data_IF_178526288813
#
_entry.id   IF_178526288813
#
_cell.length_a   1.000
_cell.length_b   1.000
_cell.length_c   1.000
_cell.angle_alpha   90.00
_cell.angle_beta   90.00
_cell.angle_gamma   90.00
#
_symmetry.space_group_name_H-M   'P 1'
#
loop_
_entity.id
_entity.type
_entity.pdbx_description
1 polymer ?
#
# COMPACT_ATOMS: atom_id res chain seq x y z
N UNK A 1 2.50 2.00 12.06
CA UNK A 1 1.32 2.99 11.46
C UNK A 1 0.88 1.51 10.22
N UNK A 2 0.04 1.07 9.90
CA UNK A 2 -0.21 -0.04 8.53
C UNK A 2 -0.59 0.37 7.69
N UNK A 3 -0.46 0.02 6.70
CA UNK A 3 -0.94 0.77 4.93
C UNK A 3 -1.26 -0.66 4.43
N UNK A 4 -2.57 -0.64 3.78
CA UNK A 4 -2.61 -2.22 2.93
C UNK A 4 -2.78 -1.32 1.46
N UNK A 5 -2.14 -2.02 0.83
CA UNK A 5 -1.95 -1.52 -0.62
C UNK A 5 -3.12 -2.44 -1.81
N UNK A 6 -3.90 -2.54 -2.59
CA UNK A 6 -3.88 -3.45 -3.14
C UNK A 6 -3.91 -2.80 -4.36
N UNK A 7 -3.49 -3.35 -5.60
CA UNK A 7 -3.08 -2.94 -6.94
C UNK A 7 -3.96 -3.84 -7.96
N UNK A 8 -4.51 -3.38 -8.87
CA UNK A 8 -5.00 -3.92 -10.00
C UNK A 8 -4.31 -3.46 -11.73
N UNK A 9 -3.68 -4.22 -12.34
CA UNK A 9 -2.93 -4.04 -13.01
C UNK A 9 -3.83 -3.71 -14.71
N UNK A 10 -3.47 -2.18 -14.91
CA UNK A 10 -3.80 -1.84 -16.28
C UNK A 10 -3.56 -2.52 -17.68
N UNK A 11 -4.44 -2.77 -18.80
CA UNK A 11 -3.79 -2.94 -19.50
C UNK A 11 -2.58 -2.21 -20.26
N UNK A 12 -1.72 -3.20 -20.49
CA UNK A 12 -0.07 -2.63 -20.61
C UNK A 12 0.55 -3.03 -21.83
N UNK A 13 0.88 -2.17 -22.79
CA UNK A 13 1.66 -2.73 -23.68
C UNK A 13 3.16 -3.25 -23.46
N UNK A 14 3.85 -3.76 -23.93
CA UNK A 14 5.24 -4.57 -23.63
C UNK A 14 6.72 -3.01 -22.79
N UNK A 15 6.16 -2.14 -23.74
CA UNK A 15 7.13 -1.42 -23.45
C UNK A 15 6.51 -0.08 -21.55
N UNK A 16 5.14 -0.27 -21.74
CA UNK A 16 4.87 0.14 -20.92
C UNK A 16 4.81 -0.88 -19.71
N UNK A 17 4.88 -2.15 -19.62
CA UNK A 17 5.64 -3.35 -18.74
C UNK A 17 6.81 -3.34 -18.06
N UNK A 18 7.58 -2.69 -19.14
CA UNK A 18 9.29 -2.55 -18.89
C UNK A 18 9.09 -1.16 -18.20
N UNK A 19 9.09 -0.36 -18.97
CA UNK A 19 9.00 1.32 -18.14
C UNK A 19 7.99 0.93 -16.63
N UNK A 20 7.05 0.02 -16.05
CA UNK A 20 6.85 -0.03 -14.90
C UNK A 20 7.67 -1.21 -13.88
N UNK A 21 8.34 -2.07 -14.04
CA UNK A 21 9.07 -2.47 -13.83
C UNK A 21 10.08 -1.61 -13.32
N UNK A 22 10.68 -0.86 -14.61
CA UNK A 22 12.02 0.16 -13.80
C UNK A 22 11.65 1.43 -12.81
N UNK A 23 10.13 1.50 -12.57
CA UNK A 23 9.57 2.70 -11.99
C UNK A 23 9.52 1.84 -10.66
N UNK A 24 9.26 0.53 -10.49
CA UNK A 24 9.15 0.03 -8.99
C UNK A 24 10.92 -0.42 -9.08
N UNK A 25 11.45 -0.96 -9.29
CA UNK A 25 12.69 -1.09 -9.37
C UNK A 25 13.39 0.48 -8.77
N UNK A 26 13.04 1.60 -9.04
CA UNK A 26 13.39 2.84 -8.03
C UNK A 26 12.94 3.04 -7.05
N UNK A 27 11.49 2.70 -6.56
CA UNK A 27 10.79 3.05 -5.66
C UNK A 27 11.27 1.95 -4.65
N UNK A 28 11.62 0.78 -4.92
CA UNK A 28 12.10 -0.45 -3.88
C UNK A 28 13.49 0.01 -3.64
N UNK A 29 14.27 0.92 -4.27
CA UNK A 29 15.63 1.47 -4.18
C UNK A 29 15.67 2.50 -2.91
N UNK A 30 14.46 3.33 -3.23
CA UNK A 30 14.57 4.52 -2.73
C UNK A 30 13.80 3.96 -1.01
N UNK A 31 12.89 3.01 -0.83
CA UNK A 31 12.16 2.27 0.24
C UNK A 31 13.39 1.32 0.86
N UNK A 32 14.97 1.30 0.32
CA UNK A 32 15.90 0.71 1.43
C UNK A 32 16.56 1.43 1.65
N UNK A 33 15.98 3.04 2.02
CA UNK A 33 17.41 3.80 1.93
C UNK A 33 16.66 5.02 3.40
N UNK A 34 15.04 4.35 3.02
CA UNK A 34 14.36 5.41 4.01
C UNK A 34 13.79 4.14 5.32
N UNK A 35 14.49 4.57 6.65
CA UNK A 35 13.97 4.63 7.40
C UNK A 35 12.49 4.57 8.39
N UNK A 36 11.87 5.48 7.76
CA UNK A 36 10.74 5.46 8.66
C UNK A 36 9.43 5.02 7.61
N UNK A 37 9.88 3.70 6.52
CA UNK A 37 9.08 3.01 6.20
C UNK A 37 9.45 1.15 5.86
N UNK A 38 8.85 0.46 6.22
CA UNK A 38 9.14 -0.85 5.87
C UNK A 38 8.32 -1.79 5.35
N UNK A 39 8.24 -2.73 4.24
CA UNK A 39 7.59 -3.42 3.50
C UNK A 39 7.47 -4.33 5.04
N UNK A 40 6.28 -4.87 5.42
CA UNK A 40 5.92 -6.32 5.88
C UNK A 40 5.64 -7.22 4.85
N UNK A 41 5.02 -7.20 3.81
CA UNK A 41 4.36 -8.26 3.52
C UNK A 41 4.46 -8.03 2.03
N UNK A 42 4.66 -8.75 0.65
CA UNK A 42 3.98 -8.37 -1.05
C UNK A 42 3.69 -9.79 -1.74
N UNK A 43 2.68 -9.80 -2.05
CA UNK A 43 1.89 -10.69 -2.87
C UNK A 43 1.34 -10.60 -3.62
N UNK A 44 1.66 -10.69 -5.09
CA UNK A 44 1.02 -11.18 -5.95
C UNK A 44 0.13 -12.03 -6.60
N UNK A 45 -1.11 -11.89 -7.01
CA UNK A 45 -1.95 -12.45 -7.71
C UNK A 45 -1.67 -13.55 -8.26
N UNK A 46 -2.02 -14.86 -7.82
CA UNK A 46 -1.78 -15.86 -8.91
C UNK A 46 -2.04 -15.89 -10.67
N UNK A 47 -2.88 -15.50 -10.85
CA UNK A 47 -3.48 -14.77 -12.34
C UNK A 47 -2.97 -13.91 -12.77
N UNK A 48 -2.14 -13.14 -11.92
CA UNK A 48 -1.16 -11.74 -12.67
C UNK A 48 -2.02 -10.79 -12.60
N UNK A 49 -3.05 -10.38 -12.12
CA UNK A 49 -3.99 -9.26 -12.49
C UNK A 49 -3.75 -8.17 -11.79
N UNK A 50 -3.18 -8.28 -10.21
CA UNK A 50 -2.37 -7.48 -9.55
C UNK A 50 -2.04 -8.13 -8.18
N UNK A 51 -2.20 -7.50 -7.11
CA UNK A 51 -1.86 -8.06 -5.39
C UNK A 51 -1.74 -7.14 -4.98
N UNK A 52 -0.70 -7.33 -3.51
CA UNK A 52 -1.17 -6.42 -2.20
C UNK A 52 0.29 -6.75 -1.69
N UNK A 53 0.13 -5.59 -0.75
CA UNK A 53 1.37 -5.09 -0.16
C UNK A 53 0.43 -4.36 1.30
N UNK A 54 1.53 -4.54 2.57
CA UNK A 54 1.30 -4.11 3.83
C UNK A 54 2.92 -3.47 4.27
N UNK A 55 2.76 -2.35 4.49
CA UNK A 55 3.70 -1.44 4.36
C UNK A 55 3.49 -1.01 6.23
N UNK A 56 4.30 -1.15 7.23
CA UNK A 56 5.00 -0.35 8.21
C UNK A 56 5.40 1.55 8.47
N UNK A 57 4.90 2.27 8.63
CA UNK A 57 5.27 3.31 8.39
C UNK A 57 5.64 3.60 10.00
N UNK A 58 6.42 4.98 10.65
CA UNK A 58 7.00 5.51 11.74
C UNK A 58 5.29 6.79 12.27
N UNK A 59 4.87 6.99 11.26
CA UNK A 59 3.89 7.90 11.82
C UNK A 59 2.82 8.36 10.75
N UNK A 60 1.74 8.87 10.24
CA UNK A 60 0.76 9.41 9.27
C UNK A 60 1.63 10.17 8.59
N UNK A 61 2.16 11.14 8.61
CA UNK A 61 2.82 11.93 7.67
C UNK A 61 4.18 11.02 6.69
N UNK A 62 4.37 9.98 7.60
CA UNK A 62 6.01 9.09 6.90
C UNK A 62 4.75 8.25 5.76
N UNK A 63 3.78 7.59 5.95
CA UNK A 63 2.71 6.78 5.43
C UNK A 63 2.47 7.63 4.09
N UNK A 64 1.60 9.00 4.80
CA UNK A 64 1.25 9.52 3.34
C UNK A 64 2.11 10.02 2.29
N UNK A 65 3.78 10.74 2.45
CA UNK A 65 4.30 10.99 1.79
C UNK A 65 4.51 9.77 0.61
N UNK A 66 4.70 8.36 1.09
CA UNK A 66 5.29 6.75 0.71
C UNK A 66 3.96 6.49 -0.35
N UNK A 67 3.20 6.51 0.12
CA UNK A 67 1.72 6.45 -0.83
C UNK A 67 1.56 7.80 -1.87
N UNK A 68 1.77 9.18 -1.90
CA UNK A 68 1.81 10.01 -2.70
C UNK A 68 2.65 9.87 -3.81
N UNK A 69 4.48 9.74 -3.07
CA UNK A 69 4.89 8.95 -4.23
C UNK A 69 4.55 8.21 -4.65
N UNK A 70 4.31 6.93 -4.16
CA UNK A 70 3.87 5.44 -4.98
C UNK A 70 2.54 5.63 -6.14
N UNK A 71 1.63 6.53 -5.60
CA UNK A 71 0.85 6.81 -6.50
C UNK A 71 1.04 7.48 -7.97
N UNK A 72 1.91 8.51 -7.51
CA UNK A 72 2.12 9.19 -8.64
C UNK A 72 3.23 8.53 -9.55
N UNK A 73 3.76 8.08 -9.19
CA UNK A 73 4.73 6.96 -10.27
C UNK A 73 4.30 5.59 -10.86
N UNK A 74 3.21 5.15 -10.31
CA UNK A 74 2.04 4.20 -10.58
C UNK A 74 1.19 3.83 -11.58
N UNK A 75 0.63 5.15 -11.08
CA UNK A 75 -0.77 5.53 -11.41
C UNK A 75 -0.93 5.18 -13.16
N UNK A 76 -0.30 5.44 -13.83
CA UNK A 76 -0.04 4.95 -15.14
C UNK A 76 -0.51 3.76 -15.47
N UNK A 77 0.38 2.69 -15.12
CA UNK A 77 0.22 1.58 -14.67
C UNK A 77 -0.73 0.45 -14.05
N UNK A 78 -0.95 0.80 -13.14
CA UNK A 78 -1.83 0.38 -12.06
C UNK A 78 -2.93 1.03 -11.59
N UNK A 79 -4.19 0.53 -11.04
CA UNK A 79 -5.23 1.09 -10.12
C UNK A 79 -5.05 0.78 -8.64
N UNK A 80 -4.65 1.60 -8.24
CA UNK A 80 -4.04 1.34 -6.53
C UNK A 80 -5.13 2.11 -5.42
N UNK A 81 -5.23 0.99 -4.56
CA UNK A 81 -6.34 1.42 -3.01
C UNK A 81 -5.68 1.09 -2.60
N UNK A 82 -5.30 2.08 -1.79
CA UNK A 82 -4.23 1.99 -0.12
C UNK A 82 -5.59 2.60 0.85
N UNK A 83 -5.13 1.18 2.29
CA UNK A 83 -6.38 1.58 3.55
C UNK A 83 -5.16 1.76 4.68
N UNK A 84 -5.30 2.72 5.45
CA UNK A 84 -4.95 2.40 6.72
C UNK A 84 -5.98 1.09 7.26
N UNK A 85 -4.90 0.32 7.64
CA UNK A 85 -5.22 -0.84 8.58
C UNK A 85 -4.91 -1.03 10.10
N UNK A 86 -5.69 -1.65 10.83
CA UNK A 86 -5.64 -2.00 12.15
C UNK A 86 -5.28 -3.78 12.52
N UNK A 87 -3.94 -4.09 13.31
CA UNK A 87 -4.45 -4.98 13.84
C UNK A 87 -5.48 -5.33 14.58
N UNK A 88 -5.91 -6.63 14.90
CA UNK A 88 -7.81 -6.66 15.90
C UNK A 88 -7.07 -6.08 17.38
N UNK A 89 -5.55 -6.14 17.77
CA UNK A 89 -5.65 -6.10 19.15
C UNK A 89 -6.00 -4.16 19.15
N UNK A 90 -5.15 -3.50 18.20
CA UNK A 90 -5.72 -2.32 18.55
C UNK A 90 -6.69 -1.90 17.53
N UNK A 91 -7.48 -2.82 16.73
CA UNK A 91 -8.93 -2.60 16.43
C UNK A 91 -9.78 -2.30 17.81
N UNK A 92 -10.09 -3.52 18.47
CA UNK A 92 -10.67 -3.72 19.45
C UNK A 92 -11.62 -2.71 20.18
N UNK A 93 -10.64 -2.14 20.50
CA UNK A 93 -10.74 -0.78 21.47
C UNK A 93 -12.05 0.20 20.64
N UNK A 94 -11.39 0.97 19.88
CA UNK A 94 -12.69 1.67 18.85
C UNK A 94 -14.08 0.44 18.33
N UNK A 95 -13.45 -0.57 18.02
CA UNK A 95 -14.96 -1.01 17.62
C UNK A 95 -16.29 -1.24 18.67
N UNK A 96 -15.68 -1.92 20.11
CA UNK A 96 -16.43 -1.89 21.21
C UNK A 96 -16.55 -0.48 21.62
N UNK A 97 -15.84 0.67 21.58
CA UNK A 97 -16.54 1.97 21.44
C UNK A 97 -17.71 2.46 20.49
N UNK A 98 -17.39 2.10 19.30
CA UNK A 98 -18.33 2.46 18.12
C UNK A 98 -19.81 1.45 18.25
N UNK A 99 -19.98 0.52 18.72
CA UNK A 99 -20.79 -0.66 19.05
C UNK A 99 -21.61 -0.32 20.13
N UNK A 100 -20.87 0.43 21.13
CA UNK A 100 -21.67 0.73 22.42
C UNK A 100 -22.53 2.56 22.06
N UNK A 101 -22.13 3.32 21.62
CA UNK A 101 -22.55 4.71 20.36
C UNK A 101 -23.94 4.42 19.83
N UNK A 102 -24.00 2.85 18.89
CA UNK A 102 -24.78 2.67 18.24
C UNK A 102 -26.07 1.38 18.89
N UNK A 103 -25.71 1.63 20.54
CA UNK A 103 -26.66 0.95 21.44
C UNK A 103 -27.33 2.05 21.88
N UNK A 104 -29.26 1.88 22.57
CA UNK A 104 -29.28 3.06 23.08
C UNK A 104 -29.61 2.74 24.73
#
# INVERSE_FOLDING_TARGET
MYTCTTWKARPLTPDQGQRMMETWGKIEAGMAENTSVERVCWYIYADGSGGMTVTKSLDVEAASAYELETSLALSEFLELDSRIVLDLDAAMPPILKGMAYANP
#
